data_IF_634136677681
#
_entry.id   IF_634136677681
#
_cell.length_a   1.000
_cell.length_b   1.000
_cell.length_c   1.000
_cell.angle_alpha   90.00
_cell.angle_beta   90.00
_cell.angle_gamma   90.00
#
_symmetry.space_group_name_H-M   'P 1'
#
loop_
_entity.id
_entity.type
_entity.pdbx_description
1 polymer ?
#
# COMPACT_ATOMS: atom_id res chain seq x y z
N UNK A 1 6.76 -17.51 9.02
CA UNK A 1 6.32 -16.79 7.95
C UNK A 1 5.34 -17.34 6.93
N UNK A 2 4.50 -16.73 6.68
CA UNK A 2 2.95 -17.91 6.12
C UNK A 2 3.55 -18.23 4.37
N UNK A 3 3.07 -19.00 4.11
CA UNK A 3 3.59 -19.62 2.83
C UNK A 3 3.03 -18.52 1.87
N UNK A 4 3.60 -17.78 1.01
CA UNK A 4 2.93 -16.66 0.34
C UNK A 4 3.38 -17.48 -1.36
N UNK A 5 3.51 -18.93 -1.70
CA UNK A 5 3.81 -19.41 -3.01
C UNK A 5 2.40 -19.82 -3.23
N UNK A 6 1.60 -18.89 -4.35
CA UNK A 6 0.65 -19.42 -5.23
C UNK A 6 1.36 -19.23 -6.39
N UNK A 7 0.30 -20.26 -7.37
CA UNK A 7 0.52 -20.30 -8.60
C UNK A 7 1.33 -18.20 -9.05
N UNK A 8 2.27 -18.16 -9.67
CA UNK A 8 2.38 -16.82 -10.23
C UNK A 8 2.73 -16.05 -8.98
N UNK A 9 3.57 -16.22 -7.68
CA UNK A 9 3.88 -15.39 -7.36
C UNK A 9 5.51 -15.19 -7.09
N UNK A 10 6.21 -14.46 -6.95
CA UNK A 10 7.18 -14.43 -6.77
C UNK A 10 7.73 -13.87 -5.83
N UNK A 11 8.51 -14.62 -4.86
CA UNK A 11 8.88 -13.60 -3.51
C UNK A 11 10.20 -12.96 -3.80
N UNK A 12 10.49 -11.73 -3.85
CA UNK A 12 12.23 -11.30 -3.42
C UNK A 12 12.20 -10.48 -2.37
N UNK A 13 11.90 -10.61 -1.55
CA UNK A 13 12.35 -9.88 0.01
C UNK A 13 13.85 -10.46 0.14
N UNK A 14 14.32 -9.71 0.77
CA UNK A 14 16.14 -9.56 0.73
C UNK A 14 16.90 -9.73 -0.41
N UNK A 15 16.56 -10.04 -1.80
CA UNK A 15 17.12 -10.49 -2.89
C UNK A 15 17.64 -9.43 -3.75
N UNK A 16 16.90 -7.94 -3.61
CA UNK A 16 17.05 -6.77 -4.43
C UNK A 16 17.89 -5.76 -3.30
N UNK A 17 18.88 -5.28 -4.06
CA UNK A 17 19.54 -3.94 -3.93
C UNK A 17 18.87 -2.25 -4.33
N UNK A 18 18.47 -1.64 -3.24
CA UNK A 18 17.74 -0.50 -4.22
C UNK A 18 17.08 0.06 -5.28
N UNK A 19 18.58 0.05 -6.61
CA UNK A 19 18.19 0.43 -7.88
C UNK A 19 17.83 -1.11 -8.23
N UNK A 20 17.82 -2.05 -8.00
CA UNK A 20 17.15 -2.97 -8.33
C UNK A 20 15.59 -3.47 -8.08
N UNK A 21 15.52 -2.90 -6.77
CA UNK A 21 14.12 -2.60 -6.58
C UNK A 21 13.36 -1.61 -7.54
N UNK A 22 14.22 -0.44 -7.18
CA UNK A 22 13.39 0.46 -8.15
C UNK A 22 13.29 -0.03 -9.12
N UNK A 23 13.87 -0.55 -10.28
CA UNK A 23 13.79 -1.17 -11.44
C UNK A 23 12.81 -2.29 -11.82
N UNK A 24 12.86 -2.86 -10.74
CA UNK A 24 11.34 -4.27 -10.76
C UNK A 24 9.91 -2.73 -10.55
N UNK A 25 9.89 -2.03 -9.32
CA UNK A 25 8.78 -1.75 -9.29
C UNK A 25 8.49 -0.48 -10.87
N UNK A 26 9.36 -0.06 -11.59
CA UNK A 26 9.08 0.52 -13.17
C UNK A 26 8.67 -0.29 -13.75
N UNK A 27 8.97 -1.62 -13.95
CA UNK A 27 8.37 -2.81 -14.74
C UNK A 27 7.07 -3.15 -14.39
N UNK A 28 6.40 -3.38 -13.12
CA UNK A 28 4.89 -3.45 -12.69
C UNK A 28 4.12 -2.70 -13.21
N UNK A 29 2.91 -2.83 -13.68
CA UNK A 29 1.93 -1.68 -14.11
C UNK A 29 0.96 -1.20 -13.15
N UNK A 30 1.26 -2.04 -11.83
CA UNK A 30 0.55 -1.62 -10.96
C UNK A 30 1.71 -1.71 -9.27
N UNK A 31 1.55 -0.37 -8.26
CA UNK A 31 2.38 -1.36 -7.17
C UNK A 31 1.38 -0.97 -5.99
N UNK A 32 1.05 -1.92 -5.88
CA UNK A 32 0.07 -2.02 -4.00
C UNK A 32 0.71 -2.07 -2.51
N UNK A 33 0.76 -0.98 -1.82
CA UNK A 33 1.53 -0.83 -0.36
C UNK A 33 0.85 -0.04 0.41
N UNK A 34 1.21 0.04 1.95
CA UNK A 34 0.86 0.62 2.78
C UNK A 34 2.05 1.74 2.64
N UNK A 35 1.63 2.84 3.41
CA UNK A 35 2.11 3.87 3.60
C UNK A 35 4.09 4.00 3.81
N UNK A 36 4.72 3.13 3.73
CA UNK A 36 6.29 3.11 3.35
C UNK A 36 6.82 3.42 2.23
N UNK A 37 8.20 3.23 2.35
CA UNK A 37 9.25 3.75 1.54
C UNK A 37 9.18 3.32 -0.24
N UNK A 38 8.87 1.70 -0.48
CA UNK A 38 8.68 1.14 -1.45
C UNK A 38 7.63 1.98 -2.03
N UNK A 39 6.03 2.35 -1.73
CA UNK A 39 5.44 3.42 -2.45
C UNK A 39 5.54 4.09 -3.21
N UNK A 40 6.55 5.17 -2.31
CA UNK A 40 7.40 6.51 -2.59
C UNK A 40 8.05 6.13 -3.99
N UNK A 41 9.19 4.80 -3.50
CA UNK A 41 9.87 4.74 -4.97
C UNK A 41 9.54 4.12 -6.21
N UNK A 42 8.06 3.12 -6.23
CA UNK A 42 7.33 3.42 -7.00
C UNK A 42 6.83 4.32 -8.05
N UNK A 43 5.96 5.28 -7.19
CA UNK A 43 5.68 6.05 -7.93
C UNK A 43 6.51 7.45 -8.23
N UNK A 44 7.70 7.07 -7.81
CA UNK A 44 9.08 8.36 -7.82
C UNK A 44 9.84 7.91 -9.39
N UNK A 45 9.33 6.53 -9.66
CA UNK A 45 9.66 5.96 -11.27
C UNK A 45 8.65 5.61 -11.93
N UNK A 46 7.68 5.97 -11.73
CA UNK A 46 6.24 6.49 -12.51
C UNK A 46 5.10 5.74 -12.72
N UNK A 47 5.67 4.11 -11.68
CA UNK A 47 4.62 3.60 -11.94
C UNK A 47 2.92 3.64 -10.85
N UNK A 48 1.95 3.43 -11.80
CA UNK A 48 0.76 4.20 -10.77
C UNK A 48 0.81 3.05 -9.64
N UNK A 49 0.27 3.80 -8.48
CA UNK A 49 0.29 3.06 -7.34
C UNK A 49 -0.95 3.34 -6.49
N UNK A 50 -1.38 2.18 -5.68
CA UNK A 50 -2.58 1.88 -4.45
C UNK A 50 -2.17 1.88 -3.29
N UNK A 51 -2.12 3.08 -2.35
CA UNK A 51 -1.40 3.63 -1.04
C UNK A 51 -2.49 2.73 -0.02
N UNK A 52 -1.93 2.52 1.05
CA UNK A 52 -3.41 2.26 2.18
C UNK A 52 -2.65 2.93 3.75
N UNK A 53 -3.47 4.19 4.06
CA UNK A 53 -3.13 4.99 4.88
C UNK A 53 -4.18 5.26 5.92
N UNK A 54 -3.32 5.39 7.16
CA UNK A 54 -4.21 5.47 8.18
C UNK A 54 -4.55 6.75 8.68
N UNK A 55 -5.89 6.88 8.86
CA UNK A 55 -6.67 8.59 9.35
C UNK A 55 -5.72 9.37 10.58
N UNK A 56 -4.79 9.12 10.64
CA UNK A 56 -3.84 9.97 11.68
C UNK A 56 -2.94 10.91 11.50
N UNK A 57 -3.15 11.91 11.76
CA UNK A 57 -2.58 13.35 11.30
C UNK A 57 -1.03 13.16 10.98
N UNK A 58 -0.42 12.45 11.83
CA UNK A 58 0.81 12.47 11.86
C UNK A 58 1.43 11.40 10.48
N UNK A 59 0.75 10.14 10.05
CA UNK A 59 0.98 9.41 9.29
C UNK A 59 -0.13 9.54 7.92
N UNK A 60 -1.28 10.86 7.75
CA UNK A 60 -2.02 10.85 6.77
C UNK A 60 -1.44 11.05 5.27
N UNK A 61 -2.03 10.41 4.33
CA UNK A 61 -1.67 10.68 3.10
C UNK A 61 -1.66 12.02 2.31
N UNK A 62 -2.15 13.03 3.18
CA UNK A 62 -2.23 14.75 3.38
C UNK A 62 -1.08 14.85 3.39
N UNK A 63 -0.33 14.07 4.81
CA UNK A 63 1.22 14.76 4.69
C UNK A 63 2.19 13.42 3.85
N UNK A 64 1.90 12.60 3.93
CA UNK A 64 2.70 11.54 3.31
C UNK A 64 2.20 10.70 2.29
N UNK A 65 1.50 11.38 1.53
CA UNK A 65 1.30 10.55 0.28
C UNK A 65 2.15 10.56 -0.84
N UNK A 66 2.33 9.66 -1.98
CA UNK A 66 3.33 9.53 -3.18
C UNK A 66 2.92 10.73 -4.00
N UNK A 67 4.22 11.09 -4.06
CA UNK A 67 3.85 12.38 -5.17
C UNK A 67 4.15 11.97 -6.78
N UNK A 68 2.52 11.69 -6.87
CA UNK A 68 2.48 11.27 -8.51
C UNK A 68 0.56 11.68 -8.67
N UNK A 69 0.18 11.79 -9.42
CA UNK A 69 -1.14 11.98 -10.18
C UNK A 69 -1.57 10.16 -10.26
N UNK A 70 -0.71 9.24 -10.57
CA UNK A 70 -1.09 8.05 -11.12
C UNK A 70 -1.01 7.20 -9.35
N UNK A 71 -2.06 7.91 -8.45
CA UNK A 71 -2.12 7.08 -7.33
C UNK A 71 -3.80 6.98 -6.84
N UNK A 72 -3.56 6.18 -5.91
CA UNK A 72 -5.12 5.74 -5.53
C UNK A 72 -4.49 5.67 -3.85
N UNK A 73 -5.42 6.44 -2.98
CA UNK A 73 -5.48 6.14 -1.98
C UNK A 73 -6.53 5.75 -0.80
N UNK A 74 -6.45 5.01 -0.29
CA UNK A 74 -7.50 4.21 0.68
C UNK A 74 -7.08 4.35 2.24
N UNK A 75 -8.11 4.96 2.50
CA UNK A 75 -7.44 5.50 4.38
C UNK A 75 -9.17 5.07 4.76
N UNK A 76 -9.20 4.89 5.87
CA UNK A 76 -10.24 4.52 7.54
C UNK A 76 -11.07 6.07 7.04
N UNK A 77 -12.59 5.79 6.95
CA UNK A 77 -13.58 6.83 6.89
C UNK A 77 -14.80 6.67 8.11
N UNK A 78 -14.53 7.60 8.40
CA UNK A 78 -16.02 7.44 9.38
C UNK A 78 -15.53 7.38 11.09
N UNK A 79 -14.50 6.86 11.11
CA UNK A 79 -13.89 6.31 12.48
C UNK A 79 -12.83 7.17 13.41
N UNK A 80 -12.72 6.74 14.31
CA UNK A 80 -11.85 7.79 15.35
C UNK A 80 -10.37 7.39 14.76
N UNK A 81 -9.99 8.61 14.52
CA UNK A 81 -8.14 9.19 14.88
C UNK A 81 -7.77 8.57 16.04
N UNK A 82 -7.93 7.51 17.22
CA UNK A 82 -7.38 7.02 17.75
C UNK A 82 -7.09 5.71 17.80
N UNK A 83 -5.43 5.84 17.93
CA UNK A 83 -4.68 4.32 17.60
C UNK A 83 -4.23 4.01 19.34
N UNK A 84 -4.98 4.38 20.23
CA UNK A 84 -4.39 3.99 21.90
C UNK A 84 -4.77 2.52 21.85
N UNK A 85 -6.03 1.85 21.77
CA UNK A 85 -6.09 0.62 21.57
C UNK A 85 -5.00 -0.43 21.05
N UNK A 86 -5.30 0.06 19.50
CA UNK A 86 -4.00 -0.39 18.43
C UNK A 86 -2.90 -0.86 19.44
N UNK A 87 -2.15 0.46 19.92
CA UNK A 87 -0.68 1.10 20.42
C UNK A 87 -0.80 0.23 21.55
N UNK A 88 -1.83 0.42 22.78
CA UNK A 88 -2.16 -0.64 23.68
C UNK A 88 -2.10 -2.05 23.38
N UNK A 89 -3.08 -2.62 23.01
CA UNK A 89 -2.94 -4.36 22.38
C UNK A 89 -1.64 -4.85 21.59
N UNK A 90 -1.58 -5.49 22.69
CA UNK A 90 -0.52 -7.24 22.49
C UNK A 90 -1.08 -7.59 21.05
N UNK A 91 -2.49 -7.75 20.50
CA UNK A 91 -3.51 -8.11 19.45
C UNK A 91 -3.19 -7.22 18.34
N UNK A 92 -2.93 -8.09 17.53
CA UNK A 92 -2.81 -7.25 15.76
C UNK A 92 -4.02 -7.11 15.17
N UNK A 93 -4.68 -6.03 15.87
CA UNK A 93 -6.22 -5.50 15.49
C UNK A 93 -6.24 -4.28 15.37
N UNK A 94 -6.12 -3.87 14.12
CA UNK A 94 -6.38 -2.46 13.80
C UNK A 94 -7.84 -1.74 13.24
N UNK A 95 -8.99 -2.45 13.81
CA UNK A 95 -10.04 -2.12 13.51
C UNK A 95 -10.45 -0.70 12.38
N UNK A 96 -9.62 0.18 12.28
CA UNK A 96 -9.86 1.22 11.42
C UNK A 96 -9.10 0.89 9.98
N UNK A 97 -7.83 0.65 10.13
CA UNK A 97 -7.49 -0.37 8.89
C UNK A 97 -8.19 -1.34 8.43
N UNK A 98 -8.66 -2.33 9.08
CA UNK A 98 -9.54 -3.43 8.96
C UNK A 98 -10.74 -2.99 8.33
N UNK A 99 -11.26 -1.72 8.26
CA UNK A 99 -12.17 -1.28 7.89
C UNK A 99 -12.15 -0.64 6.31
N UNK A 100 -10.89 -1.28 5.66
CA UNK A 100 -10.48 -0.73 3.83
C UNK A 100 -10.52 -2.45 3.48
N UNK A 101 -11.67 -2.35 2.74
CA UNK A 101 -12.16 -3.78 2.58
C UNK A 101 -10.89 -4.30 1.04
N UNK A 102 -10.55 -5.52 1.48
CA UNK A 102 -10.06 -6.21 0.03
C UNK A 102 -10.68 -6.16 -1.26
N UNK A 103 -12.26 -6.31 -1.49
CA UNK A 103 -12.61 -6.08 -2.34
C UNK A 103 -12.81 -4.68 -3.26
N UNK A 104 -12.38 -3.65 -1.97
CA UNK A 104 -12.46 -1.86 -2.64
C UNK A 104 -11.04 -1.83 -3.54
N UNK A 105 -10.12 -2.42 -2.69
CA UNK A 105 -9.00 -2.32 -3.33
C UNK A 105 -8.28 -3.46 -4.79
N UNK A 106 -9.00 -4.49 -4.23
CA UNK A 106 -8.85 -5.33 -5.74
C UNK A 106 -9.46 -4.67 -7.14
N UNK A 107 -10.92 -4.19 -6.76
CA UNK A 107 -11.44 -3.22 -7.98
C UNK A 107 -10.86 -2.15 -8.51
N UNK A 108 -10.19 -1.30 -7.63
CA UNK A 108 -9.35 -0.21 -7.66
C UNK A 108 -8.36 -0.93 -8.63
N UNK A 109 -7.40 -1.64 -8.20
CA UNK A 109 -6.69 -2.32 -8.86
C UNK A 109 -6.74 -2.95 -10.28
N UNK A 110 -7.95 -3.23 -10.45
CA UNK A 110 -8.84 -4.03 -11.45
C UNK A 110 -8.70 -3.01 -12.68
N UNK A 111 -9.49 -1.48 -12.11
CA UNK A 111 -9.13 -0.89 -12.84
C UNK A 111 -8.39 -0.47 -13.84
N UNK A 112 -7.11 -0.50 -12.53
CA UNK A 112 -6.15 0.07 -13.44
C UNK A 112 -5.04 -0.39 -14.05
N UNK A 113 -5.45 -1.81 -14.24
CA UNK A 113 -4.82 -3.23 -14.86
C UNK A 113 -5.81 -3.55 -16.58
N UNK A 114 -7.11 -2.70 -16.21
CA UNK A 114 -7.97 -3.07 -17.59
C UNK A 114 -8.25 -1.64 -18.48
N UNK A 115 -7.26 -0.72 -18.05
CA UNK A 115 -7.02 0.35 -18.86
C UNK A 115 -6.33 0.59 -19.37
N UNK A 116 -6.42 0.06 -20.75
CA UNK A 116 -6.07 0.11 -22.14
C UNK A 116 -6.50 0.63 -23.18
#
# INVERSE_FOLDING_TARGET
MRDLSGDGTIVVIDRLNLREYAALAKLASLFVANSTGPLHIAAGVGTPVIGLYPQIAPLSATRWGPYTQKKKIFSPVGMPADCTKCLASKVDACECMDSISVEQVFEAARAYLNSD
#
